data_IF_023014984736
#
_entry.id   IF_023014984736
#
_cell.length_a   1.000
_cell.length_b   1.000
_cell.length_c   1.000
_cell.angle_alpha   90.00
_cell.angle_beta   90.00
_cell.angle_gamma   90.00
#
_symmetry.space_group_name_H-M   'P 1'
#
loop_
_entity.id
_entity.type
_entity.pdbx_description
1 polymer ?
#
# COMPACT_ATOMS: atom_id res chain seq x y z
N UNK A 1 18.32 5.65 5.76
CA UNK A 1 17.87 4.60 4.56
C UNK A 1 16.76 3.73 5.37
N UNK A 2 15.74 3.69 4.76
CA UNK A 2 14.87 2.44 5.63
C UNK A 2 15.21 1.32 4.97
N UNK A 3 16.17 0.70 4.53
CA UNK A 3 16.20 -0.77 3.63
C UNK A 3 14.85 -1.15 3.10
N UNK A 4 14.84 -0.28 1.91
CA UNK A 4 14.07 -0.74 1.11
C UNK A 4 14.32 -1.82 0.23
N UNK A 5 13.28 -2.72 0.11
CA UNK A 5 13.44 -4.06 -1.20
C UNK A 5 13.33 -3.33 -2.70
N UNK A 6 13.83 -4.02 -3.43
CA UNK A 6 14.18 -3.39 -4.67
C UNK A 6 12.78 -3.10 -5.13
N UNK A 7 12.02 -4.08 -4.90
CA UNK A 7 10.40 -3.86 -5.70
C UNK A 7 9.39 -2.73 -5.05
N UNK A 8 10.24 -2.09 -3.70
CA UNK A 8 9.26 -1.19 -3.22
C UNK A 8 9.73 0.17 -3.81
N UNK A 9 11.11 0.37 -4.46
CA UNK A 9 12.01 1.25 -5.20
C UNK A 9 11.61 1.98 -6.41
N UNK A 10 10.63 0.73 -6.60
CA UNK A 10 9.78 0.96 -7.63
C UNK A 10 8.71 1.69 -8.04
N UNK A 11 8.17 2.03 -6.74
CA UNK A 11 6.52 2.49 -6.51
C UNK A 11 6.38 3.73 -7.04
N UNK A 12 7.70 4.61 -6.67
CA UNK A 12 7.56 6.23 -6.82
C UNK A 12 7.48 6.54 -8.24
N UNK A 13 7.90 5.40 -9.30
CA UNK A 13 7.96 5.26 -10.71
C UNK A 13 6.57 5.26 -11.41
N UNK A 14 5.49 4.76 -10.79
CA UNK A 14 4.89 4.05 -11.20
C UNK A 14 3.59 5.36 -11.09
N UNK A 15 2.70 5.47 -12.33
CA UNK A 15 1.61 6.26 -12.95
C UNK A 15 0.23 6.02 -12.03
N UNK A 16 -0.25 5.24 -12.11
CA UNK A 16 -1.39 4.37 -11.94
C UNK A 16 -1.16 3.66 -10.79
N UNK A 17 -2.18 2.69 -10.39
CA UNK A 17 -2.78 1.50 -9.74
C UNK A 17 -2.52 1.74 -8.51
N UNK A 18 -2.83 0.13 -7.27
CA UNK A 18 -2.91 0.41 -6.32
C UNK A 18 -1.79 -0.38 -5.03
N UNK A 19 -1.10 0.42 -4.48
CA UNK A 19 -0.31 -0.17 -3.65
C UNK A 19 -0.90 -0.30 -2.11
N UNK A 20 -0.96 -0.85 -1.75
CA UNK A 20 -1.08 -1.29 0.21
C UNK A 20 0.04 -1.14 0.78
N UNK A 21 0.56 -0.77 1.84
CA UNK A 21 1.37 -1.08 3.36
C UNK A 21 0.14 -1.57 4.17
N UNK A 22 0.57 -2.62 4.66
CA UNK A 22 -0.01 -3.33 5.94
C UNK A 22 0.59 -3.78 7.05
N UNK A 23 -0.05 -4.00 8.50
CA UNK A 23 0.72 -4.75 9.32
C UNK A 23 0.35 -4.24 10.35
N UNK A 24 0.13 -4.84 11.87
CA UNK A 24 0.49 -4.28 13.55
C UNK A 24 -0.15 -2.52 13.50
N UNK A 25 -0.65 -1.92 14.44
CA UNK A 25 -0.34 -0.79 14.67
C UNK A 25 1.09 -1.02 15.09
N UNK A 26 1.64 0.56 14.86
CA UNK A 26 3.49 0.63 15.32
C UNK A 26 4.35 0.10 14.39
N UNK A 27 3.97 -0.81 13.97
CA UNK A 27 4.87 -1.31 12.53
C UNK A 27 5.42 -0.58 11.90
N UNK A 28 5.74 0.47 11.64
CA UNK A 28 6.06 2.04 10.90
C UNK A 28 5.76 1.91 9.27
N UNK A 29 3.91 1.87 9.10
CA UNK A 29 3.33 1.83 7.94
C UNK A 29 3.30 3.41 7.15
N UNK A 30 3.18 4.21 8.39
CA UNK A 30 2.99 5.48 8.13
C UNK A 30 4.78 6.42 7.90
N UNK A 31 5.31 5.80 7.90
CA UNK A 31 6.81 6.06 8.06
C UNK A 31 7.28 5.45 6.37
N UNK A 32 6.90 4.38 6.22
CA UNK A 32 6.86 3.58 5.19
C UNK A 32 6.45 4.53 3.44
N UNK A 33 4.69 4.88 3.77
CA UNK A 33 4.02 5.80 3.20
C UNK A 33 4.77 7.44 3.17
N UNK A 34 5.47 8.00 4.26
CA UNK A 34 6.25 8.74 4.01
C UNK A 34 6.98 9.18 3.33
N UNK A 35 8.14 8.18 3.46
CA UNK A 35 9.21 8.03 2.74
C UNK A 35 8.84 7.82 1.29
N UNK A 36 8.02 6.88 0.33
CA UNK A 36 7.67 6.73 -0.78
C UNK A 36 7.00 8.47 -1.30
N UNK A 37 6.45 8.96 -0.20
CA UNK A 37 5.44 10.37 -1.30
C UNK A 37 6.95 11.45 -1.15
N UNK A 38 7.63 11.08 0.22
CA UNK A 38 9.16 12.15 -0.18
C UNK A 38 9.78 11.37 -1.46
N UNK A 39 9.81 10.48 -1.79
CA UNK A 39 10.73 10.03 -3.20
C UNK A 39 9.87 11.03 -3.95
N UNK A 40 8.71 10.64 -4.37
CA UNK A 40 7.89 11.03 -5.43
C UNK A 40 7.87 12.78 -5.61
N UNK A 41 8.18 13.42 -4.44
CA UNK A 41 7.77 14.56 -3.75
C UNK A 41 9.13 15.48 -4.52
N UNK A 42 10.60 14.62 -4.22
CA UNK A 42 11.67 15.36 -5.02
C UNK A 42 12.24 15.12 -6.42
N UNK A 43 11.83 13.86 -6.84
CA UNK A 43 11.97 12.99 -8.17
C UNK A 43 11.01 13.87 -9.48
N UNK A 44 9.66 13.74 -8.84
CA UNK A 44 8.51 13.61 -10.10
C UNK A 44 7.87 14.83 -10.05
N UNK A 45 7.36 16.03 -10.88
CA UNK A 45 6.28 17.05 -10.72
C UNK A 45 5.08 16.36 -10.74
N UNK A 46 4.51 16.35 -9.56
CA UNK A 46 3.35 15.16 -9.56
C UNK A 46 2.43 16.02 -8.54
N UNK A 47 0.71 16.16 -8.99
CA UNK A 47 -0.18 16.51 -7.82
C UNK A 47 -0.48 15.46 -6.90
N UNK A 48 0.10 15.70 -5.34
CA UNK A 48 -0.69 14.40 -4.67
C UNK A 48 -1.12 14.94 -3.35
N UNK A 49 -2.21 14.30 -3.41
CA UNK A 49 -3.51 14.71 -2.56
C UNK A 49 -3.70 13.48 -1.40
N UNK A 50 -3.25 14.15 0.07
CA UNK A 50 -3.42 13.01 1.15
C UNK A 50 -4.80 13.23 2.32
N UNK A 51 -5.22 11.86 2.33
CA UNK A 51 -6.45 11.86 3.10
C UNK A 51 -5.74 11.34 4.46
N UNK A 52 -5.72 11.65 5.37
CA UNK A 52 -5.05 11.50 7.01
C UNK A 52 -6.09 11.33 8.09
N UNK A 53 -5.96 10.52 9.18
CA UNK A 53 -6.41 10.33 10.45
C UNK A 53 -5.16 9.95 11.68
N UNK A 54 -4.63 10.80 12.26
CA UNK A 54 -4.21 12.26 11.67
C UNK A 54 -3.15 12.19 10.65
N UNK A 55 -2.67 14.07 10.83
CA UNK A 55 -1.39 14.09 9.56
C UNK A 55 -0.01 13.48 10.55
N UNK A 56 0.62 12.67 10.26
CA UNK A 56 1.68 12.07 11.24
C UNK A 56 3.02 12.90 10.97
N UNK A 57 3.24 12.77 9.03
CA UNK A 57 4.17 13.43 8.96
C UNK A 57 4.00 14.68 7.90
N UNK A 58 4.69 15.72 8.09
CA UNK A 58 4.21 17.21 7.10
C UNK A 58 5.26 17.01 5.79
N UNK A 59 5.12 17.11 4.84
CA UNK A 59 5.80 17.82 3.65
C UNK A 59 6.13 19.25 3.33
N UNK A 60 7.04 19.50 3.27
CA UNK A 60 7.59 20.72 2.27
C UNK A 60 7.87 20.72 0.47
N UNK A 61 6.78 21.21 0.27
CA UNK A 61 6.42 21.34 -1.13
C UNK A 61 7.94 21.20 -2.09
N UNK A 62 8.50 19.96 -2.81
CA UNK A 62 9.65 20.38 -3.93
C UNK A 62 9.04 20.35 -5.30
N UNK A 63 9.48 19.04 -5.93
CA UNK A 63 8.83 19.44 -7.24
C UNK A 63 7.49 18.97 -7.50
N UNK A 64 7.11 18.47 -6.73
CA UNK A 64 5.53 18.09 -6.54
C UNK A 64 4.64 18.70 -5.82
N UNK A 65 3.52 19.29 -6.02
CA UNK A 65 2.44 20.00 -5.37
C UNK A 65 1.83 18.85 -4.17
N UNK A 66 2.09 19.38 -2.91
CA UNK A 66 1.33 18.16 -2.07
C UNK A 66 0.55 18.71 -1.48
N UNK A 67 -0.89 18.44 -1.10
CA UNK A 67 -1.87 18.87 -0.15
C UNK A 67 -2.17 17.61 0.75
N UNK A 68 -2.14 17.75 2.31
CA UNK A 68 -2.14 16.91 3.17
C UNK A 68 -3.44 17.45 3.77
N UNK A 69 -4.27 16.49 3.82
CA UNK A 69 -6.10 16.64 4.47
C UNK A 69 -6.04 15.98 5.59
N UNK A 70 -6.91 16.18 7.02
CA UNK A 70 -7.04 15.65 7.86
C UNK A 70 -8.48 15.66 8.29
N UNK A 71 -8.73 14.26 8.47
CA UNK A 71 -10.34 13.94 8.85
C UNK A 71 -10.98 14.77 10.12
N UNK A 72 -11.83 15.09 9.83
CA UNK A 72 -12.49 16.18 11.13
C UNK A 72 -12.31 17.67 10.80
N UNK A 73 -10.82 17.90 10.40
CA UNK A 73 -10.64 19.23 9.85
C UNK A 73 -10.84 19.61 8.95
N UNK A 74 -10.44 18.93 7.64
CA UNK A 74 -10.40 19.29 6.07
C UNK A 74 -11.54 18.61 5.74
N UNK A 75 -12.25 17.31 6.01
CA UNK A 75 -13.16 16.63 5.65
C UNK A 75 -13.83 15.70 6.30
N UNK A 76 -15.03 15.59 6.41
CA UNK A 76 -15.50 14.83 7.24
C UNK A 76 -16.03 13.00 7.24
N UNK A 77 -15.33 12.56 6.14
CA UNK A 77 -15.58 11.16 6.28
C UNK A 77 -14.63 11.02 4.93
N UNK A 78 -13.89 9.86 5.03
CA UNK A 78 -12.65 9.16 4.03
C UNK A 78 -13.49 9.04 2.70
N UNK A 79 -14.85 8.69 2.81
CA UNK A 79 -15.74 8.75 1.24
C UNK A 79 -15.96 9.66 1.04
N UNK A 80 -16.50 11.03 2.06
CA UNK A 80 -16.54 12.32 1.04
C UNK A 80 -15.01 13.06 0.60
N UNK A 81 -14.24 12.87 1.36
CA UNK A 81 -12.69 13.14 1.08
C UNK A 81 -12.38 12.93 -0.31
N UNK A 82 -12.45 11.39 -0.35
CA UNK A 82 -11.49 11.01 -1.99
C UNK A 82 -12.60 11.18 -3.05
N UNK A 83 -14.39 11.25 -3.00
CA UNK A 83 -14.99 11.95 -3.71
C UNK A 83 -14.81 13.21 -4.41
N UNK A 84 -14.20 14.04 -3.32
CA UNK A 84 -14.12 15.98 -4.00
C UNK A 84 -12.57 15.44 -4.78
N UNK A 85 -11.67 15.10 -4.16
CA UNK A 85 -10.05 14.71 -4.29
C UNK A 85 -10.05 14.13 -6.01
N UNK A 86 -11.01 13.13 -6.25
CA UNK A 86 -11.12 12.81 -7.82
C UNK A 86 -11.74 13.79 -8.85
N UNK A 87 -11.70 14.91 -8.55
CA UNK A 87 -12.43 16.03 -8.85
C UNK A 87 -11.55 17.06 -8.81
N UNK A 88 -10.13 16.64 -8.74
CA UNK A 88 -9.13 18.16 -8.43
C UNK A 88 -7.66 17.67 -9.44
N UNK A 89 -8.09 16.73 -10.15
CA UNK A 89 -6.94 16.01 -11.03
C UNK A 89 -5.71 15.77 -10.29
N UNK A 90 -5.70 15.02 -8.95
CA UNK A 90 -4.69 14.43 -8.78
C UNK A 90 -3.55 13.73 -9.34
N UNK A 91 -2.42 12.87 -9.17
CA UNK A 91 -2.02 12.05 -10.17
C UNK A 91 -1.54 10.85 -8.47
N UNK A 92 -1.57 11.28 -7.63
CA UNK A 92 -1.37 10.27 -6.78
C UNK A 92 -2.10 10.77 -5.10
N UNK A 93 -2.89 9.60 -4.80
CA UNK A 93 -3.91 10.10 -3.63
C UNK A 93 -3.27 9.12 -2.38
N UNK A 94 -3.29 9.31 -1.54
CA UNK A 94 -3.10 8.66 -0.27
C UNK A 94 -4.11 8.81 0.26
N UNK A 95 -4.82 7.70 1.10
CA UNK A 95 -6.00 6.91 1.59
C UNK A 95 -5.33 6.57 3.48
N UNK A 96 -5.05 6.99 4.51
CA UNK A 96 -4.36 6.53 5.20
C UNK A 96 -4.73 5.69 5.47
N UNK A 97 -6.15 4.93 5.85
CA UNK A 97 -6.70 3.89 5.93
C UNK A 97 -7.68 3.93 5.63
N UNK A 98 -8.46 2.40 4.93
CA UNK A 98 -10.16 2.15 4.40
C UNK A 98 -10.23 1.12 5.23
N UNK A 99 -11.38 1.95 5.77
CA UNK A 99 -12.37 0.84 6.90
C UNK A 99 -13.78 0.68 6.33
N UNK A 100 -14.27 1.20 5.57
CA UNK A 100 -15.24 0.86 5.04
C UNK A 100 -15.49 0.54 3.34
N UNK A 101 -16.66 -0.31 2.73
CA UNK A 101 -16.73 -0.74 1.52
C UNK A 101 -16.89 0.49 0.81
N UNK A 102 -17.57 1.53 0.65
CA UNK A 102 -17.52 3.58 0.00
C UNK A 102 -15.90 3.43 -0.41
N UNK A 103 -15.18 3.70 0.33
CA UNK A 103 -13.78 3.97 0.97
C UNK A 103 -13.34 3.19 -0.09
N UNK A 104 -13.12 1.95 0.55
CA UNK A 104 -12.55 0.65 -0.85
C UNK A 104 -12.79 1.11 -2.19
N UNK A 105 -13.96 1.01 -2.48
CA UNK A 105 -14.61 1.18 -3.50
C UNK A 105 -14.46 2.25 -4.21
N UNK A 106 -14.46 3.65 -3.82
CA UNK A 106 -14.05 5.06 -4.28
C UNK A 106 -12.47 4.65 -4.63
N UNK A 107 -11.20 3.64 -3.75
CA UNK A 107 -9.95 4.02 -3.78
C UNK A 107 -9.66 2.77 -5.00
N UNK A 108 -10.67 1.76 -5.06
CA UNK A 108 -10.56 0.76 -6.18
C UNK A 108 -10.64 1.64 -7.35
N UNK A 109 -12.02 2.97 -7.43
CA UNK A 109 -12.45 3.42 -9.04
C UNK A 109 -11.18 4.41 -9.57
N UNK A 110 -10.43 5.02 -8.02
CA UNK A 110 -9.11 6.25 -8.62
C UNK A 110 -8.11 5.03 -9.16
N UNK A 111 -7.69 4.03 -8.78
CA UNK A 111 -6.69 2.91 -9.30
C UNK A 111 -7.11 2.86 -10.76
N UNK A 112 -8.47 2.61 -11.01
CA UNK A 112 -9.16 1.99 -12.26
C UNK A 112 -8.88 2.99 -13.43
N UNK A 113 -8.81 4.41 -12.98
CA UNK A 113 -9.19 5.48 -14.00
C UNK A 113 -7.76 6.14 -13.89
N UNK A 114 -6.81 5.65 -13.75
CA UNK A 114 -4.79 6.24 -13.99
C UNK A 114 -4.73 6.82 -12.98
N UNK A 115 -5.37 6.99 -11.25
CA UNK A 115 -4.41 7.59 -10.31
C UNK A 115 -3.60 6.25 -9.72
N UNK A 116 -2.35 6.74 -9.00
CA UNK A 116 -1.67 6.02 -8.25
C UNK A 116 -2.23 5.93 -6.72
N UNK A 117 -3.07 5.32 -6.10
CA UNK A 117 -3.54 5.09 -5.15
C UNK A 117 -2.48 4.43 -3.77
N UNK A 118 -2.03 4.81 -3.07
CA UNK A 118 -1.63 4.69 -1.77
C UNK A 118 -2.36 4.53 -0.49
N UNK A 119 -2.41 3.40 0.14
CA UNK A 119 -3.08 3.02 1.15
C UNK A 119 -2.49 2.24 2.34
N UNK A 120 -3.08 2.06 3.54
CA UNK A 120 -3.14 0.92 4.68
C UNK A 120 -4.02 0.05 4.78
N UNK A 121 -3.59 -0.99 5.59
CA UNK A 121 -5.02 -1.85 6.20
C UNK A 121 -3.85 -2.68 7.45
N UNK A 122 -4.61 -3.08 7.93
CA UNK A 122 -4.07 -3.64 9.33
C UNK A 122 -4.34 -5.39 8.58
N UNK A 123 -3.50 -6.04 8.21
CA UNK A 123 -3.51 -7.24 7.90
C UNK A 123 -1.96 -7.76 7.80
N UNK A 124 -1.72 -9.23 8.54
CA UNK A 124 -0.25 -9.33 8.76
C UNK A 124 0.48 -9.95 7.88
N UNK A 125 -0.04 -10.53 6.51
CA UNK A 125 0.46 -10.36 5.51
C UNK A 125 -0.38 -10.46 3.99
N UNK A 126 0.33 -10.17 3.02
CA UNK A 126 -0.35 -9.81 1.62
C UNK A 126 -1.43 -10.66 1.16
N UNK A 127 -1.96 -11.99 1.42
CA UNK A 127 -2.97 -13.00 1.29
C UNK A 127 -4.27 -12.25 2.18
N UNK A 128 -4.00 -11.79 2.98
CA UNK A 128 -4.92 -11.50 4.32
C UNK A 128 -5.10 -10.07 4.04
N UNK A 129 -4.65 -9.15 3.26
CA UNK A 129 -4.95 -7.89 2.68
C UNK A 129 -6.26 -7.98 1.39
N UNK A 130 -5.75 -9.19 0.48
CA UNK A 130 -6.90 -9.27 -0.06
C UNK A 130 -8.16 -9.70 0.09
N UNK A 131 -8.15 -10.26 1.16
CA UNK A 131 -8.88 -11.22 1.93
C UNK A 131 -9.94 -9.81 3.03
N UNK A 132 -9.30 -9.18 3.06
CA UNK A 132 -10.02 -7.92 4.24
C UNK A 132 -10.61 -7.50 3.40
N UNK A 133 -10.03 -6.59 2.05
CA UNK A 133 -10.60 -5.75 1.46
C UNK A 133 -11.87 -6.33 0.41
N UNK A 134 -11.92 -8.09 -0.03
CA UNK A 134 -13.29 -8.39 -0.53
C UNK A 134 -14.32 -8.43 0.86
N UNK A 135 -13.62 -9.19 1.88
CA UNK A 135 -14.78 -9.79 2.81
C UNK A 135 -15.69 -8.60 3.56
N UNK A 136 -15.23 -7.12 3.16
CA UNK A 136 -16.36 -6.22 3.64
C UNK A 136 -17.86 -6.06 2.63
N UNK A 137 -17.18 -6.87 1.63
CA UNK A 137 -18.33 -6.78 0.75
C UNK A 137 -19.20 -7.83 0.13
N UNK A 138 -20.67 -8.18 0.01
CA UNK A 138 -21.39 -9.02 -0.11
C UNK A 138 -22.01 -9.44 -1.62
N UNK A 139 -22.44 -10.46 -1.71
CA UNK A 139 -22.99 -10.84 -2.41
C UNK A 139 -22.17 -10.20 -4.11
N UNK A 140 -23.21 -9.65 -5.11
CA UNK A 140 -22.88 -9.11 -6.34
C UNK A 140 -21.61 -7.79 -6.20
N UNK A 141 -21.46 -7.55 -5.25
CA UNK A 141 -20.00 -6.44 -5.32
C UNK A 141 -19.02 -7.06 -4.92
N UNK A 142 -18.93 -8.46 -4.18
CA UNK A 142 -17.90 -8.62 -3.70
C UNK A 142 -16.82 -9.18 -4.88
N UNK A 143 -17.88 -10.12 -6.20
CA UNK A 143 -17.20 -10.08 -7.21
C UNK A 143 -16.92 -9.40 -8.41
N UNK A 144 -17.29 -7.75 -8.08
CA UNK A 144 -17.08 -6.90 -9.54
C UNK A 144 -15.72 -6.32 -8.18
N UNK A 145 -15.69 -6.12 -7.30
CA UNK A 145 -14.54 -5.92 -6.16
C UNK A 145 -13.26 -6.69 -6.45
N UNK A 146 -13.48 -8.12 -6.38
CA UNK A 146 -12.38 -9.43 -7.03
C UNK A 146 -11.69 -8.82 -8.63
N UNK A 147 -12.71 -8.33 -9.54
CA UNK A 147 -12.33 -8.11 -10.49
C UNK A 147 -11.48 -6.66 -10.57
N UNK A 148 -11.80 -5.67 -9.96
CA UNK A 148 -11.25 -4.42 -10.13
C UNK A 148 -9.74 -4.65 -9.13
N UNK A 149 -9.89 -5.46 -8.12
CA UNK A 149 -8.79 -5.37 -7.21
C UNK A 149 -7.79 -5.94 -8.28
N UNK A 150 -8.09 -7.15 -8.61
CA UNK A 150 -7.26 -7.92 -9.42
C UNK A 150 -6.62 -6.88 -10.77
N UNK A 151 -6.84 -5.71 -11.49
CA UNK A 151 -7.03 -4.80 -12.40
C UNK A 151 -6.05 -3.96 -11.63
N UNK A 152 -6.47 -3.77 -10.86
CA UNK A 152 -5.66 -2.44 -10.17
C UNK A 152 -4.05 -2.34 -9.23
N UNK A 153 -4.44 -3.76 -8.31
CA UNK A 153 -3.18 -4.01 -7.54
C UNK A 153 -2.15 -4.21 -7.94
N UNK A 154 -1.19 -3.20 -7.77
CA UNK A 154 0.15 -3.38 -8.29
C UNK A 154 1.30 -4.29 -7.46
N UNK A 155 1.21 -3.75 -5.48
CA UNK A 155 1.95 -4.29 -5.07
C UNK A 155 1.42 -3.94 -3.40
N UNK A 156 1.37 -5.13 -2.82
CA UNK A 156 1.77 -4.97 -1.08
C UNK A 156 2.62 -5.08 -0.55
N UNK A 157 2.77 -4.60 0.77
CA UNK A 157 4.18 -4.84 1.51
C UNK A 157 3.30 -4.89 2.54
N UNK A 158 3.50 -6.09 3.19
CA UNK A 158 2.97 -6.29 4.73
C UNK A 158 4.60 -6.54 5.57
N UNK A 159 4.91 -5.57 6.57
CA UNK A 159 5.66 -5.04 7.31
C UNK A 159 5.40 -5.59 8.97
N UNK A 160 6.09 -6.05 9.43
CA UNK A 160 6.59 -5.90 11.16
C UNK A 160 8.27 -5.47 11.60
N UNK A 161 8.02 -4.69 12.34
CA UNK A 161 9.27 -3.87 13.29
C UNK A 161 9.74 -5.12 14.34
N UNK A 162 11.18 -5.72 14.12
CA UNK A 162 11.86 -6.34 14.70
C UNK A 162 13.31 -5.40 15.86
N UNK A 163 13.77 -5.94 16.69
CA UNK A 163 14.53 -5.30 17.51
C UNK A 163 15.77 -5.55 16.49
N UNK A 164 17.13 -4.48 16.71
CA UNK A 164 18.01 -4.23 16.39
C UNK A 164 19.33 -4.41 17.34
N UNK A 165 20.20 -5.27 16.42
CA UNK A 165 21.13 -5.75 17.46
C UNK A 165 21.67 -4.57 17.93
N UNK A 166 22.14 -2.93 17.07
CA UNK A 166 22.78 -1.79 17.32
C UNK A 166 21.64 -0.78 18.10
N UNK A 167 20.13 -1.48 18.63
CA UNK A 167 19.66 -0.91 18.92
C UNK A 167 18.27 -0.33 17.83
N UNK A 168 17.16 0.37 18.75
CA UNK A 168 16.13 0.65 18.05
C UNK A 168 15.37 -0.57 17.32
N UNK A 169 15.02 0.10 15.98
CA UNK A 169 13.70 -1.36 15.18
C UNK A 169 14.64 -1.25 13.70
N UNK A 170 13.96 -2.57 12.77
CA UNK A 170 14.26 -2.60 11.51
C UNK A 170 13.46 -3.50 11.24
N UNK A 171 12.71 -2.47 9.92
CA UNK A 171 11.21 -3.34 9.19
C UNK A 171 11.90 -4.89 8.68
N UNK A 172 11.18 -5.88 8.62
CA UNK A 172 10.92 -7.04 7.72
C UNK A 172 10.14 -7.07 7.09
N UNK A 173 10.00 -7.17 5.86
CA UNK A 173 8.64 -6.71 4.79
C UNK A 173 8.18 -8.19 4.07
N UNK A 174 6.95 -8.37 3.69
CA UNK A 174 6.96 -9.64 2.83
C UNK A 174 6.27 -8.52 1.57
N UNK A 175 6.78 -8.58 0.41
CA UNK A 175 6.21 -8.39 -0.58
C UNK A 175 5.80 -9.07 -1.81
N UNK A 176 4.47 -8.54 -2.20
CA UNK A 176 3.64 -9.36 -3.43
C UNK A 176 3.28 -8.46 -4.45
N UNK A 177 3.40 -8.95 -5.30
CA UNK A 177 3.64 -8.23 -6.73
C UNK A 177 2.66 -8.62 -7.45
N UNK A 178 1.45 -7.16 -7.95
CA UNK A 178 0.94 -8.09 -9.09
C UNK A 178 1.68 -8.89 -10.59
N UNK A 179 0.92 -10.06 -10.99
CA UNK A 179 1.60 -11.22 -11.78
C UNK A 179 0.17 -11.52 -12.30
N UNK A 180 0.39 -12.01 -13.81
CA UNK A 180 -0.96 -12.71 -14.06
C UNK A 180 -1.96 -13.48 -13.39
N UNK A 181 -0.78 -14.69 -12.73
CA UNK A 181 -1.20 -15.78 -11.55
C UNK A 181 -1.58 -14.94 -10.80
N UNK A 182 -0.83 -13.91 -9.89
CA UNK A 182 -1.55 -13.07 -8.58
C UNK A 182 -3.29 -12.29 -8.89
N UNK A 183 -3.24 -11.98 -10.56
CA UNK A 183 -4.39 -11.59 -10.44
C UNK A 183 -5.41 -12.77 -11.34
N UNK A 184 -5.08 -13.77 -11.23
CA UNK A 184 -6.47 -14.77 -11.63
C UNK A 184 -6.75 -15.51 -10.19
N UNK A 185 -5.67 -15.36 -9.28
CA UNK A 185 -6.13 -15.85 -7.92
C UNK A 185 -6.56 -14.78 -6.92
N UNK A 186 -6.44 -13.83 -7.24
CA UNK A 186 -7.82 -12.55 -6.72
C UNK A 186 -9.03 -12.86 -7.37
N UNK A 187 -8.98 -12.74 -8.65
CA UNK A 187 -10.22 -13.05 -9.67
C UNK A 187 -11.12 -14.26 -8.63
N UNK A 188 -10.40 -15.42 -8.73
CA UNK A 188 -10.90 -16.68 -8.04
C UNK A 188 -11.25 -16.90 -6.44
N UNK A 189 -11.09 -15.90 -5.57
CA UNK A 189 -10.67 -15.81 -4.59
C UNK A 189 -9.79 -16.57 -3.90
N UNK A 190 -8.57 -17.12 -4.55
CA UNK A 190 -7.74 -17.96 -4.16
C UNK A 190 -6.57 -17.80 -3.53
N UNK A 191 -6.73 -17.43 -1.85
CA UNK A 191 -5.79 -16.81 -1.09
C UNK A 191 -4.56 -17.78 -1.17
N UNK A 192 -4.40 -19.26 -1.45
CA UNK A 192 -3.34 -20.24 -1.15
C UNK A 192 -2.31 -20.05 -2.79
N UNK A 193 -3.21 -19.40 -3.76
CA UNK A 193 -2.36 -19.32 -4.69
C UNK A 193 -1.61 -18.32 -4.64
N UNK A 194 -2.10 -17.24 -3.74
CA UNK A 194 -1.67 -16.15 -3.54
C UNK A 194 -0.51 -16.14 -2.81
N UNK A 195 -0.70 -17.13 -1.45
CA UNK A 195 0.68 -16.98 -0.83
C UNK A 195 1.88 -18.35 -1.21
N UNK A 196 1.45 -19.17 -2.42
CA UNK A 196 2.32 -20.04 -3.14
C UNK A 196 3.21 -19.07 -4.27
N UNK A 197 2.52 -18.02 -4.43
CA UNK A 197 2.72 -16.82 -5.79
C UNK A 197 4.03 -16.36 -4.83
N UNK A 198 4.08 -15.98 -3.82
CA UNK A 198 5.13 -15.15 -2.99
C UNK A 198 6.23 -15.66 -2.73
N UNK A 199 5.65 -17.40 -2.16
CA UNK A 199 7.32 -17.85 -1.96
C UNK A 199 7.74 -18.27 -3.35
N UNK A 200 7.19 -18.58 -4.73
CA UNK A 200 8.17 -19.04 -5.85
C UNK A 200 8.15 -17.69 -6.58
N UNK A 201 7.67 -16.86 -6.20
CA UNK A 201 7.91 -15.35 -7.14
C UNK A 201 9.01 -14.21 -7.06
N UNK A 202 10.22 -15.19 -6.67
CA UNK A 202 11.39 -14.37 -5.74
C UNK A 202 12.14 -13.45 -7.47
N UNK A 203 11.79 -13.93 -8.78
CA UNK A 203 12.47 -13.43 -9.87
C UNK A 203 11.60 -11.95 -10.09
N UNK A 204 10.22 -12.28 -10.02
CA UNK A 204 8.89 -11.02 -9.80
C UNK A 204 9.43 -10.02 -8.57
N UNK A 205 10.47 -9.90 -7.77
CA UNK A 205 10.42 -8.71 -7.25
C UNK A 205 9.30 -9.50 -5.58
N UNK A 206 9.03 -10.31 -4.89
CA UNK A 206 8.71 -10.70 -4.08
C UNK A 206 9.40 -11.62 -3.30
N UNK A 207 9.28 -11.27 -1.94
CA UNK A 207 9.63 -11.99 -0.87
C UNK A 207 8.72 -12.33 0.53
N UNK A 208 8.89 -13.29 0.78
CA UNK A 208 8.15 -13.88 2.03
C UNK A 208 8.34 -13.00 3.43
N UNK A 209 7.93 -12.86 4.58
CA UNK A 209 8.16 -12.29 5.76
C UNK A 209 9.45 -13.45 6.46
N UNK A 210 9.39 -14.53 6.38
CA UNK A 210 10.52 -15.35 6.63
C UNK A 210 11.80 -15.18 5.91
N UNK A 211 11.41 -15.39 4.50
CA UNK A 211 13.08 -14.71 4.29
C UNK A 211 13.80 -13.51 4.47
N UNK A 212 12.55 -12.83 4.26
CA UNK A 212 13.43 -11.16 4.49
C UNK A 212 13.78 -10.78 6.00
N UNK A 213 13.15 -11.89 7.18
CA UNK A 213 13.81 -12.04 8.63
C UNK A 213 15.40 -12.80 8.53
N UNK A 214 15.52 -13.58 7.93
CA UNK A 214 16.70 -14.04 7.38
C UNK A 214 17.69 -13.16 6.69
N UNK A 215 17.34 -12.89 5.97
CA UNK A 215 17.92 -11.70 4.94
C UNK A 215 18.85 -10.60 5.85
N UNK A 216 17.83 -10.43 7.12
CA UNK A 216 18.05 -9.24 8.27
C UNK A 216 18.73 -9.79 9.55
N UNK A 217 18.55 -11.24 9.62
CA UNK A 217 20.08 -11.84 9.89
C UNK A 217 20.91 -12.15 9.69
N UNK A 218 21.09 -12.49 8.34
CA UNK A 218 22.71 -12.37 7.43
C UNK A 218 23.32 -11.60 7.55
N UNK A 219 22.57 -9.93 7.35
CA UNK A 219 23.33 -8.69 7.38
C UNK A 219 23.44 -9.04 8.83
N UNK A 220 23.72 -9.17 10.07
CA UNK A 220 23.81 -9.31 11.44
C UNK A 220 23.04 -7.92 11.84
N UNK A 221 21.59 -8.18 11.04
CA UNK A 221 21.25 -6.23 11.83
C UNK A 221 20.15 -6.46 12.66
N UNK A 222 19.69 -8.22 13.12
CA UNK A 222 18.87 -8.91 13.58
C UNK A 222 19.58 -9.96 14.87
N UNK A 223 19.00 -10.60 15.45
CA UNK A 223 19.55 -12.25 16.25
C UNK A 223 18.54 -13.15 15.72
#
# INVERSE_FOLDING_TARGET
>A
ELGFHETMRQIPLMEEGFVIVSGATGTGKSTTLASILQEINTTSARHIITLEDPIEYRFSQQKSLIEQRQLGLHFPSFEKGLRHVLRQDPDVIVVGEMRDPETISLALTAAETGHLVLSTLHAPNAAEVVERIVNVFEGAQQKQVLVQLAATLKIVVAQKLLPSIDGGLVAAREVLTSTVAVQNAIRQNNLSVIRSSIETGKKQGMITMDLSIKELQKQGLIE
#
